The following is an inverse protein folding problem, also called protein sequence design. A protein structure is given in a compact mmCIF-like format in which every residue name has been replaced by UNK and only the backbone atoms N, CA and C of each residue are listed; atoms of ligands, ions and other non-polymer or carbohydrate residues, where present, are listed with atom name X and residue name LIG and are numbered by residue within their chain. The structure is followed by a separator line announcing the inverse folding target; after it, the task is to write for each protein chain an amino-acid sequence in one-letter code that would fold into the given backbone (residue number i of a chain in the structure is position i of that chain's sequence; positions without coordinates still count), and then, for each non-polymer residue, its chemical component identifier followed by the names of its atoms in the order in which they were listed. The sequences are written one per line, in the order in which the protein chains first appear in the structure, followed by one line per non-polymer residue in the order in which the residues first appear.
data_IF_850039580480
#
_entry.id   IF_850039580480
#
_cell.length_a   1.000
_cell.length_b   1.000
_cell.length_c   1.000
_cell.angle_alpha   90.00
_cell.angle_beta   90.00
_cell.angle_gamma   90.00
#
_symmetry.space_group_name_H-M   'P 1'
#
loop_
_entity.id
_entity.type
_entity.pdbx_description
1 polymer ?
#
# COMPACT_ATOMS: atom_id res chain seq x y z
N UNK A 1 -11.07 19.80 1.86
CA UNK A 1 -11.10 18.55 2.90
C UNK A 1 -10.12 18.04 2.35
N UNK A 2 -8.89 17.58 3.07
CA UNK A 2 -8.14 16.22 2.24
C UNK A 2 -8.58 15.19 3.10
N UNK A 3 -9.22 14.47 2.56
CA UNK A 3 -9.88 12.72 3.20
C UNK A 3 -8.68 12.45 3.92
N UNK A 4 -8.90 11.65 4.68
CA UNK A 4 -8.00 11.25 5.18
C UNK A 4 -7.76 10.04 4.83
N UNK A 5 -6.84 9.20 3.88
CA UNK A 5 -6.64 7.97 4.17
C UNK A 5 -7.13 6.57 4.60
N UNK A 6 -7.85 5.51 4.51
CA UNK A 6 -8.38 4.92 5.52
C UNK A 6 -7.88 3.74 4.88
N UNK A 7 -7.15 2.17 5.75
CA UNK A 7 -7.01 0.89 5.14
C UNK A 7 -7.82 0.37 3.60
N UNK A 8 -9.03 0.76 3.91
CA UNK A 8 -10.24 0.25 3.41
C UNK A 8 -10.24 0.80 1.58
N UNK A 9 -9.63 2.08 1.55
CA UNK A 9 -9.12 2.59 0.24
C UNK A 9 -8.33 2.11 -0.17
N UNK A 10 -7.00 2.04 0.57
CA UNK A 10 -5.68 0.93 0.14
C UNK A 10 -5.84 -0.01 -0.77
N UNK A 11 -6.97 -0.91 0.11
CA UNK A 11 -7.06 -2.38 -0.24
C UNK A 11 -8.06 -2.31 -1.05
N UNK A 12 -9.06 -1.47 -1.50
CA UNK A 12 -9.65 -1.35 -2.59
C UNK A 12 -8.96 -0.32 -3.96
N UNK A 13 -7.35 -0.29 -3.94
CA UNK A 13 -6.91 0.49 -4.63
C UNK A 13 -6.18 -0.85 -5.87
N UNK A 14 -6.17 -0.50 -7.13
CA UNK A 14 -5.77 -1.62 -8.21
C UNK A 14 -4.28 -1.72 -8.03
N UNK A 15 -3.23 -0.27 -7.45
CA UNK A 15 -2.23 0.00 -7.14
C UNK A 15 -1.97 1.05 -6.36
N UNK A 16 -0.89 0.90 -5.20
CA UNK A 16 -0.62 2.20 -4.68
C UNK A 16 1.20 2.62 -4.76
N UNK A 17 1.03 3.96 -4.58
CA UNK A 17 2.54 4.44 -4.47
C UNK A 17 2.67 4.80 -3.32
N UNK A 18 3.75 4.11 -2.71
CA UNK A 18 4.37 4.46 -1.39
C UNK A 18 5.92 4.92 -0.93
N UNK A 19 6.26 5.13 -0.16
CA UNK A 19 7.55 5.02 0.47
C UNK A 19 8.14 3.81 1.52
N UNK A 20 9.02 4.03 0.75
CA UNK A 20 9.74 2.36 1.84
C UNK A 20 10.47 3.05 3.13
N UNK A 21 10.91 2.52 3.91
CA UNK A 21 11.87 2.63 4.99
C UNK A 21 13.05 3.78 4.61
N UNK A 22 13.62 3.04 3.28
CA UNK A 22 14.98 3.77 2.98
C UNK A 22 14.59 5.13 2.48
N UNK A 23 13.29 5.87 2.28
CA UNK A 23 13.15 6.53 1.96
C UNK A 23 12.58 6.31 0.12
N UNK A 24 12.76 5.48 -0.52
CA UNK A 24 12.59 5.46 -2.05
C UNK A 24 11.07 5.20 -1.87
N UNK A 25 10.61 5.62 -3.59
CA UNK A 25 9.05 5.37 -3.68
C UNK A 25 9.28 4.23 -4.50
N UNK A 26 8.41 3.15 -4.14
CA UNK A 26 8.18 2.04 -5.18
C UNK A 26 6.51 2.49 -5.21
N UNK A 27 5.97 0.97 -5.92
CA UNK A 27 4.89 0.71 -6.80
C UNK A 27 4.66 -1.05 -5.88
N UNK A 28 3.29 -0.91 -5.73
CA UNK A 28 2.77 -2.09 -5.30
C UNK A 28 1.28 -2.66 -5.41
N UNK A 29 0.59 -3.90 -5.24
CA UNK A 29 -0.62 -4.17 -5.46
C UNK A 29 -1.09 -4.19 -4.01
N UNK A 30 -1.89 -3.51 -3.57
CA UNK A 30 -2.91 -3.94 -2.38
C UNK A 30 -2.92 -5.11 -2.39
N UNK A 31 -2.88 -6.42 -0.68
CA UNK A 31 -3.42 -7.50 -1.19
C UNK A 31 -3.93 -8.04 -0.29
N UNK A 32 -4.14 -6.96 1.32
CA UNK A 32 -5.19 -6.82 2.71
C UNK A 32 -4.54 -6.05 3.66
N UNK A 33 -5.12 -6.38 4.95
CA UNK A 33 -4.68 -5.88 5.95
C UNK A 33 -4.36 -6.50 6.75
N UNK A 34 -3.75 -6.32 8.07
CA UNK A 34 -3.80 -6.96 9.46
C UNK A 34 -4.40 -5.73 10.36
N UNK A 35 -5.22 -6.49 10.91
CA UNK A 35 -6.32 -5.75 12.16
C UNK A 35 -5.13 -5.63 12.94
N UNK A 36 -5.00 -6.26 13.49
CA UNK A 36 -3.53 -6.53 14.91
C UNK A 36 -3.12 -5.87 14.40
N UNK A 37 -1.78 -5.42 13.75
CA UNK A 37 -0.74 -4.64 13.66
C UNK A 37 -1.17 -3.32 12.82
N UNK A 38 -2.44 -2.94 12.66
CA UNK A 38 -2.95 -2.07 11.47
C UNK A 38 -2.05 -1.82 10.11
N UNK A 39 -1.65 -2.71 9.99
CA UNK A 39 -0.51 -2.42 8.70
C UNK A 39 -1.32 -2.96 6.95
N UNK A 40 -0.68 -2.31 6.24
CA UNK A 40 -0.97 -2.82 4.46
C UNK A 40 -0.23 -3.95 4.34
N UNK A 41 -0.96 -5.07 3.69
CA UNK A 41 0.37 -6.17 3.11
C UNK A 41 -0.18 -5.96 1.12
N UNK A 42 1.14 -5.81 1.08
CA UNK A 42 1.30 -5.44 -0.52
C UNK A 42 2.24 -6.48 -0.96
N UNK A 43 1.45 -6.42 -2.55
CA UNK A 43 3.06 -7.32 -3.60
C UNK A 43 3.44 -5.98 -4.02
N UNK A 44 4.81 -5.64 -4.05
CA UNK A 44 5.52 -4.72 -4.53
C UNK A 44 5.74 -5.36 -6.03
N UNK A 45 5.80 -4.43 -6.74
CA UNK A 45 6.28 -4.55 -8.47
C UNK A 45 7.64 -4.88 -8.50
N UNK A 46 8.68 -4.68 -8.13
CA UNK A 46 10.03 -4.52 -7.65
C UNK A 46 10.84 -6.16 -7.24
N UNK A 47 9.63 -6.96 -6.51
CA UNK A 47 10.03 -8.18 -5.89
C UNK A 47 9.68 -9.32 -6.88
N UNK A 48 10.78 -10.31 -6.59
CA UNK A 48 9.74 -11.61 -7.10
C UNK A 48 8.40 -11.89 -6.68
N UNK A 49 7.94 -12.67 -7.99
CA UNK A 49 6.28 -12.78 -7.30
C UNK A 49 6.03 -13.87 -6.62
N UNK A 50 5.11 -13.45 -5.32
CA UNK A 50 4.98 -14.17 -4.44
C UNK A 50 5.44 -13.72 -3.06
N UNK A 51 6.59 -12.80 -3.09
CA UNK A 51 6.90 -12.23 -1.75
C UNK A 51 6.05 -11.24 -1.57
N UNK A 52 5.96 -10.73 -0.43
CA UNK A 52 4.94 -9.95 0.12
C UNK A 52 5.27 -9.03 1.40
N UNK A 53 5.26 -8.17 1.93
CA UNK A 53 5.40 -7.00 2.12
C UNK A 53 4.59 -6.15 3.20
N UNK A 54 4.96 -5.85 4.45
CA UNK A 54 4.09 -4.85 5.16
C UNK A 54 4.26 -3.70 5.22
N UNK A 55 3.66 -2.85 5.26
CA UNK A 55 3.90 -1.24 5.18
C UNK A 55 2.16 -0.64 5.83
N UNK A 56 3.26 0.63 6.75
CA UNK A 56 1.86 1.28 7.39
C UNK A 56 1.33 2.45 6.36
N UNK A 57 0.22 2.80 6.96
CA UNK A 57 -0.73 3.78 5.76
C UNK A 57 -0.16 5.10 5.59
N UNK A 58 0.31 5.60 6.64
CA UNK A 58 1.48 6.88 6.80
C UNK A 58 2.39 6.83 5.40
N UNK A 59 2.55 5.21 5.07
CA UNK A 59 3.86 5.15 3.73
C UNK A 59 2.98 5.77 2.32
N UNK A 60 1.76 5.52 2.53
CA UNK A 60 1.07 5.30 1.42
C UNK A 60 1.32 6.71 0.32
N UNK A 61 1.40 7.18 -0.55
CA UNK A 61 1.33 8.42 -0.90
C UNK A 61 0.23 8.62 -1.92
N UNK A 62 0.35 7.76 -2.57
CA UNK A 62 -0.73 7.84 -4.50
C UNK A 62 -1.78 6.37 -4.22
N UNK A 63 -3.09 6.86 -4.50
CA UNK A 63 -4.01 5.27 -4.60
C UNK A 63 -4.39 5.42 -6.09
N UNK A 64 -4.12 4.28 -7.11
CA UNK A 64 -4.88 4.31 -8.38
C UNK A 64 -5.91 3.59 -8.32
N UNK A 65 -7.34 4.14 -8.41
CA UNK A 65 -8.78 3.62 -8.69
C UNK A 65 -8.85 3.44 -10.43
N UNK A 66 -9.69 2.09 -10.35
CA UNK A 66 -10.37 1.90 -11.60
C UNK A 66 -11.47 3.19 -12.10
N UNK A 67 -10.98 3.64 -13.21
CA UNK A 67 -11.57 4.91 -13.98
C UNK A 67 -13.43 4.49 -14.13
#
# INVERSE_FOLDING_TARGET
MNEELTIADVVAAKRIKFQDNDGGIRYASPMGFSEEEEMIVIAPEDTPAGEWEQIELGQVLELEQYA
#
